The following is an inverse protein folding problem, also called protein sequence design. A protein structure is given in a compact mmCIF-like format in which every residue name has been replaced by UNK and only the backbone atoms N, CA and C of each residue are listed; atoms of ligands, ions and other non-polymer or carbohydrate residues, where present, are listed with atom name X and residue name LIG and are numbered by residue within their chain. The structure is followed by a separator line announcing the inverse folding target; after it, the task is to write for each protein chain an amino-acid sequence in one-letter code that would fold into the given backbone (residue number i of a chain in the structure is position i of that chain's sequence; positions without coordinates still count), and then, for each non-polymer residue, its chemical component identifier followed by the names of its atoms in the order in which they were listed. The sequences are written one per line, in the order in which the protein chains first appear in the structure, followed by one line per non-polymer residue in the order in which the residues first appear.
data_IF_711433525823
#
_entry.id   IF_711433525823
#
_cell.length_a   1.000
_cell.length_b   1.000
_cell.length_c   1.000
_cell.angle_alpha   90.00
_cell.angle_beta   90.00
_cell.angle_gamma   90.00
#
_symmetry.space_group_name_H-M   'P 1'
#
loop_
_entity.id
_entity.type
_entity.pdbx_description
1 polymer ?
#
# COMPACT_ATOMS: atom_id res chain seq x y z
N UNK A 1 -26.33 -18.38 -15.91
CA UNK A 1 -25.32 -18.33 -14.28
C UNK A 1 -24.48 -18.57 -14.04
N UNK A 2 -23.15 -17.60 -14.23
CA UNK A 2 -21.91 -17.93 -13.50
C UNK A 2 -21.52 -16.98 -12.35
N UNK A 3 -21.51 -18.32 -11.49
CA UNK A 3 -20.91 -17.28 -9.85
C UNK A 3 -19.76 -17.49 -10.21
N UNK A 4 -19.18 -16.47 -9.89
CA UNK A 4 -17.84 -15.72 -9.70
C UNK A 4 -17.40 -15.90 -8.35
N UNK A 5 -16.75 -16.82 -7.78
CA UNK A 5 -16.54 -17.02 -6.26
C UNK A 5 -15.28 -15.22 -5.85
N UNK A 6 -16.11 -14.71 -6.12
CA UNK A 6 -14.99 -13.21 -5.59
C UNK A 6 -14.50 -14.00 -3.73
N UNK A 7 -13.16 -14.11 -3.89
CA UNK A 7 -12.52 -14.44 -2.57
C UNK A 7 -12.69 -12.97 -1.95
N UNK A 8 -12.88 -12.62 -1.35
CA UNK A 8 -13.68 -11.31 -0.74
C UNK A 8 -12.54 -10.87 0.04
N UNK A 9 -11.48 -10.69 -0.48
CA UNK A 9 -10.04 -9.89 -0.30
C UNK A 9 -9.08 -9.53 -0.96
N UNK A 10 -10.06 -8.31 -1.80
CA UNK A 10 -9.08 -7.67 -3.04
C UNK A 10 -7.99 -7.15 -2.12
N UNK A 11 -6.89 -6.15 -3.26
CA UNK A 11 -5.92 -5.39 -2.55
C UNK A 11 -6.45 -4.33 -1.67
N UNK A 12 -7.67 -3.77 -1.61
CA UNK A 12 -8.06 -2.91 -1.01
C UNK A 12 -8.32 -3.45 0.65
N UNK A 13 -8.02 -5.34 0.69
CA UNK A 13 -8.54 -4.95 2.40
C UNK A 13 -7.56 -5.48 2.66
N UNK A 14 -6.36 -6.18 2.06
CA UNK A 14 -5.13 -6.53 2.24
C UNK A 14 -4.38 -5.50 2.57
N UNK A 15 -4.22 -4.26 1.79
CA UNK A 15 -3.52 -3.20 1.97
C UNK A 15 -3.32 -2.63 3.49
N UNK A 16 -4.61 -2.35 4.32
CA UNK A 16 -4.81 -2.05 5.59
C UNK A 16 -4.50 -2.47 6.35
N UNK A 17 -3.53 -1.27 7.62
CA UNK A 17 -3.18 -1.55 8.65
C UNK A 17 -1.36 -1.41 8.73
N UNK A 18 -0.75 -1.54 9.89
CA UNK A 18 0.72 -1.01 9.56
C UNK A 18 1.90 -1.62 8.75
N UNK A 19 2.60 -0.89 8.59
CA UNK A 19 4.00 -1.28 7.48
C UNK A 19 5.08 -0.61 7.36
N UNK A 20 6.28 -1.61 7.31
CA UNK A 20 7.44 -0.53 7.95
C UNK A 20 8.59 -1.05 6.59
N UNK A 21 9.13 -0.13 6.21
CA UNK A 21 9.86 -0.06 5.17
C UNK A 21 11.34 -0.87 5.21
N UNK A 22 11.84 -1.30 6.47
CA UNK A 22 12.72 -1.98 7.11
C UNK A 22 12.46 -2.50 8.33
N UNK A 23 13.24 -3.78 8.66
CA UNK A 23 13.35 -3.97 10.31
C UNK A 23 13.87 -2.97 11.46
N UNK A 24 14.62 -1.77 10.91
CA UNK A 24 15.02 -0.85 11.92
C UNK A 24 13.89 -0.33 12.43
N UNK A 25 14.04 -0.47 13.72
CA UNK A 25 12.87 0.69 14.66
C UNK A 25 13.10 1.35 14.45
N UNK A 26 13.74 2.46 14.04
CA UNK A 26 13.70 3.94 13.12
C UNK A 26 12.77 4.05 12.09
N UNK A 27 12.79 2.78 11.51
CA UNK A 27 12.16 3.33 9.96
C UNK A 27 11.13 3.48 9.72
N UNK A 28 10.23 4.37 8.76
CA UNK A 28 9.19 4.68 8.24
C UNK A 28 8.17 4.02 8.73
N UNK A 29 7.39 4.72 9.34
CA UNK A 29 5.49 3.18 9.32
C UNK A 29 5.03 4.21 8.40
N UNK A 30 4.21 3.07 7.56
CA UNK A 30 3.22 3.95 6.71
C UNK A 30 1.59 3.08 7.37
N UNK A 31 0.59 3.91 7.43
CA UNK A 31 -0.36 3.10 7.76
C UNK A 31 -1.76 3.41 6.83
N UNK A 32 -2.39 2.77 6.44
CA UNK A 32 -3.05 2.92 5.24
C UNK A 32 -4.76 2.06 6.41
N UNK A 33 -5.39 3.05 6.08
CA UNK A 33 -6.69 3.60 6.58
C UNK A 33 -7.62 2.62 5.38
N UNK A 34 -8.88 1.92 5.85
CA UNK A 34 -9.84 1.20 4.62
C UNK A 34 -10.87 2.30 4.01
N UNK A 35 -10.86 3.94 4.38
CA UNK A 35 -11.66 5.03 4.33
C UNK A 35 -10.39 5.64 2.77
N UNK A 36 -9.12 5.13 2.64
CA UNK A 36 -8.35 5.78 1.80
C UNK A 36 -7.40 7.06 2.09
N UNK A 37 -7.66 6.85 3.27
CA UNK A 37 -6.29 7.07 3.91
C UNK A 37 -4.95 6.45 4.63
N UNK A 38 -3.95 7.43 3.91
CA UNK A 38 -2.37 7.06 4.29
C UNK A 38 -1.60 7.90 5.22
N UNK A 39 -1.31 7.61 6.18
CA UNK A 39 0.05 8.39 7.21
C UNK A 39 1.45 7.76 7.10
N UNK A 40 2.42 8.38 6.50
CA UNK A 40 3.43 8.34 6.50
C UNK A 40 4.48 8.94 7.60
N UNK A 41 4.75 8.44 8.20
CA UNK A 41 5.37 8.75 9.99
C UNK A 41 4.11 10.22 10.37
N UNK A 42 4.81 11.53 10.57
CA UNK A 42 4.06 12.19 11.11
C UNK A 42 2.83 12.92 9.64
N UNK A 43 3.20 12.55 8.54
CA UNK A 43 2.50 13.10 6.98
C UNK A 43 1.02 12.05 7.03
N UNK A 44 0.03 13.05 6.49
CA UNK A 44 -1.19 12.75 5.89
C UNK A 44 -1.36 12.62 4.66
N UNK A 45 -1.81 11.77 4.08
CA UNK A 45 -1.75 11.45 2.75
C UNK A 45 -3.11 10.28 2.35
N UNK A 46 -3.28 10.45 0.66
CA UNK A 46 -4.64 9.76 0.10
C UNK A 46 -4.24 8.32 -0.06
N UNK A 47 -4.66 7.60 -0.76
CA UNK A 47 -4.50 6.31 -1.66
C UNK A 47 -5.75 6.12 -2.63
N UNK A 48 -5.72 5.31 -3.51
CA UNK A 48 -6.35 4.88 -4.43
C UNK A 48 -6.28 4.06 -5.16
N UNK A 49 -6.27 3.07 -5.30
CA UNK A 49 -6.60 2.06 -6.31
C UNK A 49 -6.80 1.93 -7.96
N UNK A 50 -5.95 1.57 -9.07
CA UNK A 50 -6.11 2.15 -10.20
C UNK A 50 -6.21 1.44 -11.06
N UNK A 51 -6.21 0.88 -12.04
CA UNK A 51 -6.17 -0.52 -13.28
C UNK A 51 -5.13 -1.45 -13.12
N UNK A 52 -5.21 -2.59 -13.43
CA UNK A 52 -3.73 -3.29 -13.36
C UNK A 52 -3.10 -3.41 -11.87
N UNK A 53 -3.59 -3.31 -10.87
CA UNK A 53 -3.31 -3.57 -9.33
C UNK A 53 -2.19 -2.12 -9.50
N UNK A 54 -2.44 -0.94 -10.10
CA UNK A 54 -1.45 -0.08 -9.33
C UNK A 54 -2.03 0.70 -7.86
N UNK A 55 -1.25 0.94 -7.62
CA UNK A 55 -2.14 2.20 -6.11
C UNK A 55 -1.18 3.43 -6.34
N UNK A 56 -2.35 5.17 -6.33
CA UNK A 56 -1.54 6.22 -6.49
C UNK A 56 -1.21 6.52 -4.91
N UNK A 57 -0.43 7.24 -4.38
CA UNK A 57 -0.25 7.92 -3.18
C UNK A 57 -0.45 9.73 -3.43
N UNK A 58 -1.03 9.82 -2.72
CA UNK A 58 -1.06 11.52 -2.85
C UNK A 58 -0.33 11.88 -1.22
N UNK A 59 0.45 13.01 -0.86
CA UNK A 59 0.39 13.70 0.25
C UNK A 59 0.71 14.90 -0.29
N UNK A 60 0.94 16.03 1.04
CA UNK A 60 0.87 17.71 1.04
C UNK A 60 2.26 17.85 -0.38
N UNK A 61 3.35 16.53 -0.18
CA UNK A 61 4.23 17.07 -0.95
C UNK A 61 4.66 16.27 -2.31
N UNK A 62 3.92 15.48 -2.29
CA UNK A 62 3.97 14.78 -3.62
C UNK A 62 2.89 14.02 -3.89
N UNK A 63 2.75 13.38 -5.36
CA UNK A 63 1.99 12.27 -6.05
C UNK A 63 2.93 11.30 -6.99
N UNK A 64 2.77 9.86 -6.70
CA UNK A 64 3.31 8.87 -6.53
C UNK A 64 2.45 7.60 -7.49
N UNK A 65 2.39 7.00 -8.44
CA UNK A 65 1.72 6.04 -8.78
C UNK A 65 2.83 4.70 -8.82
N UNK A 66 2.39 3.52 -7.98
CA UNK A 66 3.30 2.21 -8.20
C UNK A 66 2.38 1.26 -8.81
N UNK A 67 2.84 0.26 -9.36
CA UNK A 67 2.76 -0.89 -9.25
C UNK A 67 2.75 -1.62 -7.75
N UNK A 68 1.94 -2.54 -7.63
CA UNK A 68 1.35 -3.08 -6.20
C UNK A 68 1.34 -4.58 -6.47
N UNK A 69 1.94 -4.86 -5.28
CA UNK A 69 2.15 -6.23 -5.09
C UNK A 69 1.96 -6.50 -3.25
N UNK A 70 0.87 -7.69 -3.25
CA UNK A 70 1.03 -8.03 -1.72
C UNK A 70 0.72 -8.92 -1.39
N UNK A 71 1.48 -9.77 -0.15
CA UNK A 71 1.66 -11.52 -0.14
C UNK A 71 1.51 -11.54 1.73
N UNK A 72 0.34 -11.46 2.19
CA UNK A 72 0.53 -11.73 3.81
C UNK A 72 0.86 -10.21 4.54
N UNK A 73 2.29 -11.17 4.64
CA UNK A 73 2.79 -9.49 5.68
C UNK A 73 4.11 -8.89 4.83
N UNK A 74 4.32 -8.93 3.66
CA UNK A 74 5.25 -8.50 2.81
C UNK A 74 3.76 -7.46 1.48
N UNK A 75 4.42 -6.16 1.24
CA UNK A 75 4.09 -5.56 0.48
C UNK A 75 5.38 -5.15 -0.43
N UNK A 76 5.08 -4.53 -1.58
CA UNK A 76 6.22 -4.12 -2.64
C UNK A 76 5.49 -2.84 -3.37
N UNK A 77 5.75 -1.50 -3.55
CA UNK A 77 5.68 -0.79 -4.20
C UNK A 77 6.69 -0.65 -5.56
N UNK A 78 6.19 -0.87 -6.33
CA UNK A 78 7.41 -0.24 -7.52
C UNK A 78 7.01 0.44 -8.62
N UNK A 79 8.17 2.09 -8.82
CA UNK A 79 8.07 3.04 -9.72
C UNK A 79 8.10 2.01 -11.11
N UNK A 80 7.86 2.89 -12.03
CA UNK A 80 7.83 2.68 -13.79
C UNK A 80 9.20 2.85 -14.15
N UNK A 81 10.10 3.41 -13.10
CA UNK A 81 11.55 4.03 -13.37
C UNK A 81 12.31 2.95 -12.59
N UNK A 82 11.85 1.93 -12.22
CA UNK A 82 12.23 0.89 -11.70
C UNK A 82 12.65 0.82 -9.88
N UNK A 83 12.42 1.92 -9.35
CA UNK A 83 13.11 2.28 -8.13
C UNK A 83 12.03 1.32 -7.07
N UNK A 84 11.96 0.90 -6.18
CA UNK A 84 11.49 -0.27 -5.10
C UNK A 84 11.03 0.13 -3.85
N UNK A 85 10.16 0.47 -3.27
CA UNK A 85 9.69 0.33 -1.93
C UNK A 85 9.23 -1.39 -0.93
N UNK A 86 9.90 -1.48 -0.38
CA UNK A 86 9.41 -2.89 0.15
C UNK A 86 8.94 -3.21 1.84
N UNK A 87 8.13 -3.80 1.96
CA UNK A 87 7.23 -3.57 3.34
C UNK A 87 7.22 -4.78 3.66
N UNK A 88 7.22 -4.58 5.48
CA UNK A 88 6.51 -5.73 6.20
C UNK A 88 5.50 -4.83 7.08
N UNK A 89 4.58 -5.98 7.45
CA UNK A 89 3.37 -5.62 8.23
C UNK A 89 4.13 -5.73 9.69
N UNK A 90 3.38 -4.49 10.14
CA UNK A 90 3.59 -4.94 12.24
C UNK A 90 2.09 -5.43 12.32
N UNK A 91 2.78 -6.21 13.23
CA UNK A 91 1.46 -6.93 14.04
C UNK A 91 0.81 -6.07 14.92
#
# INVERSE_FOLDING_TARGET
MWSVLVACGGPSREIVGKWQTSSDPNSVVWEFADNGLVTIGSTRGRYSFGDSGRIKIETPFEKSVYQLTISRDHMTFRESTGSKLEFTRIK
#
